data_IF_676684732715
#
_entry.id   IF_676684732715
#
_cell.length_a   1.000
_cell.length_b   1.000
_cell.length_c   1.000
_cell.angle_alpha   90.00
_cell.angle_beta   90.00
_cell.angle_gamma   90.00
#
_symmetry.space_group_name_H-M   'P 1'
#
loop_
_entity.id
_entity.type
_entity.pdbx_description
1 polymer ?
#
# COMPACT_ATOMS: atom_id res chain seq x y z
N UNK A 1 8.53 1.08 27.68
CA UNK A 1 7.51 2.08 26.99
C UNK A 1 6.40 1.96 26.48
N UNK A 2 5.28 2.20 25.95
CA UNK A 2 4.21 1.75 25.72
C UNK A 2 4.20 2.36 24.11
N UNK A 3 4.33 1.41 23.18
CA UNK A 3 4.78 1.42 21.67
C UNK A 3 3.00 2.37 21.04
N UNK A 4 2.13 2.39 22.02
CA UNK A 4 0.94 2.70 21.83
C UNK A 4 0.72 3.60 20.32
N UNK A 5 1.86 5.04 20.58
CA UNK A 5 2.05 6.03 19.13
C UNK A 5 2.03 5.17 17.74
N UNK A 6 2.73 3.95 17.53
CA UNK A 6 2.39 3.31 16.52
C UNK A 6 0.66 2.95 15.72
N UNK A 7 -0.06 2.75 16.85
CA UNK A 7 -1.87 2.98 16.64
C UNK A 7 -2.37 3.91 16.68
N UNK A 8 -1.32 5.20 16.68
CA UNK A 8 -1.77 6.72 16.55
C UNK A 8 -2.13 7.14 14.87
N UNK A 9 -2.61 7.27 14.51
CA UNK A 9 -2.91 7.11 13.13
C UNK A 9 -2.63 8.74 12.43
N UNK A 10 -2.90 9.63 13.72
CA UNK A 10 -2.95 11.11 13.24
C UNK A 10 -0.96 11.63 13.29
N UNK A 11 -0.49 10.80 14.41
CA UNK A 11 0.49 10.85 14.35
C UNK A 11 1.65 10.12 12.97
N UNK A 12 1.23 8.80 12.93
CA UNK A 12 1.93 8.80 12.06
C UNK A 12 1.94 9.27 10.51
N UNK A 13 0.10 10.14 9.81
CA UNK A 13 -0.44 10.78 9.19
C UNK A 13 0.91 12.06 9.20
N UNK A 14 0.80 12.05 10.14
CA UNK A 14 1.94 13.75 10.21
C UNK A 14 3.20 13.30 10.45
N UNK A 15 4.07 12.25 10.11
CA UNK A 15 4.93 11.73 9.98
C UNK A 15 4.96 11.56 8.27
N UNK A 16 4.24 11.06 7.63
CA UNK A 16 3.65 10.61 6.00
C UNK A 16 4.15 12.27 5.04
N UNK A 17 3.04 13.15 6.04
CA UNK A 17 3.00 14.52 5.64
C UNK A 17 4.34 15.32 6.08
N UNK A 18 5.17 15.28 6.65
CA UNK A 18 6.69 15.90 7.05
C UNK A 18 7.34 15.85 5.69
N UNK A 19 7.04 14.32 5.24
CA UNK A 19 8.38 13.87 4.00
C UNK A 19 7.67 13.98 2.72
N UNK A 20 6.43 13.78 2.30
CA UNK A 20 5.44 13.42 1.56
C UNK A 20 4.70 14.90 1.14
N UNK A 21 5.00 15.89 -0.17
CA UNK A 21 4.23 16.64 -0.51
C UNK A 21 2.97 16.54 -1.73
N UNK A 22 3.78 15.72 -2.88
CA UNK A 22 3.24 15.16 -3.77
C UNK A 22 1.54 14.36 -3.61
N UNK A 23 0.35 15.16 -4.03
CA UNK A 23 -0.68 14.61 -3.68
C UNK A 23 -1.29 13.36 -4.56
N UNK A 24 -0.47 12.68 -5.44
CA UNK A 24 -0.44 11.84 -6.37
C UNK A 24 -0.07 10.32 -4.90
N UNK A 25 1.01 10.94 -4.62
CA UNK A 25 1.96 9.52 -3.30
C UNK A 25 1.10 10.02 -1.98
N UNK A 26 0.76 11.20 -1.25
CA UNK A 26 -0.18 10.75 -0.59
C UNK A 26 -1.97 9.56 -0.71
N UNK A 27 -1.93 10.20 -1.73
CA UNK A 27 -3.37 9.05 -2.21
C UNK A 27 -3.07 7.85 -2.77
N UNK A 28 -1.70 7.78 -3.09
CA UNK A 28 -1.49 6.72 -2.97
C UNK A 28 -1.00 5.44 -1.47
N UNK A 29 -0.43 5.98 -0.53
CA UNK A 29 -0.59 5.59 0.20
C UNK A 29 -1.72 5.89 1.35
N UNK A 30 -2.59 6.42 1.20
CA UNK A 30 -4.29 5.96 1.47
C UNK A 30 -4.99 5.16 0.98
N UNK A 31 -4.65 4.75 -0.24
CA UNK A 31 -5.30 3.60 -1.42
C UNK A 31 -4.72 2.07 -0.84
N UNK A 32 -3.56 2.03 -0.43
CA UNK A 32 -2.31 0.89 0.13
C UNK A 32 -3.06 0.58 2.13
N UNK A 33 -2.92 2.16 2.58
CA UNK A 33 -3.78 1.92 3.90
C UNK A 33 -5.01 1.49 3.92
N UNK A 34 -5.78 1.73 3.08
CA UNK A 34 -7.38 1.02 2.63
C UNK A 34 -7.43 0.25 3.05
N UNK A 35 -6.84 -0.71 1.74
CA UNK A 35 -6.61 -2.30 1.33
C UNK A 35 -6.28 -3.09 2.73
N UNK A 36 -4.93 -2.61 3.31
CA UNK A 36 -4.58 -3.52 3.65
C UNK A 36 -5.37 -3.08 4.87
N UNK A 37 -5.85 -2.88 5.79
CA UNK A 37 -7.13 -1.95 7.07
C UNK A 37 -8.18 -2.99 6.87
N UNK A 38 -8.57 -2.97 5.26
CA UNK A 38 -9.71 -4.12 5.22
C UNK A 38 -9.49 -5.69 5.23
N UNK A 39 -7.84 -6.10 4.82
CA UNK A 39 -7.44 -7.45 5.14
C UNK A 39 -7.47 -7.09 6.46
N UNK A 40 -6.71 -6.53 7.52
CA UNK A 40 -6.70 -6.67 8.98
C UNK A 40 -7.94 -7.04 9.47
N UNK A 41 -9.05 -6.69 9.00
CA UNK A 41 -10.50 -6.48 9.49
C UNK A 41 -10.79 -8.05 8.93
N UNK A 42 -10.67 -8.46 7.64
CA UNK A 42 -10.95 -9.84 7.72
C UNK A 42 -10.35 -10.97 8.28
N UNK A 43 -9.02 -10.82 8.64
CA UNK A 43 -7.98 -12.12 9.90
C UNK A 43 -8.70 -11.51 10.85
N UNK A 44 -9.17 -10.58 11.19
CA UNK A 44 -9.44 -10.56 12.56
C UNK A 44 -8.20 -9.91 13.78
N UNK A 45 -6.73 -9.03 12.43
CA UNK A 45 -5.33 -8.63 13.02
C UNK A 45 -5.85 -6.99 14.10
N UNK A 46 -4.68 -6.50 13.99
CA UNK A 46 -4.37 -5.22 14.96
C UNK A 46 -4.47 -3.90 13.49
N UNK A 47 -6.37 -3.61 12.99
CA UNK A 47 -6.43 -2.60 11.63
C UNK A 47 -5.52 -1.18 12.62
N UNK A 48 -5.02 -1.11 13.19
CA UNK A 48 -4.47 0.53 13.60
C UNK A 48 -3.01 0.23 13.26
N UNK A 49 -2.51 -0.57 13.75
CA UNK A 49 -0.86 -0.97 14.04
C UNK A 49 -0.69 -1.43 11.83
N UNK A 50 -1.54 -2.21 11.78
CA UNK A 50 -1.58 -2.71 10.14
C UNK A 50 -1.49 -1.53 9.23
N UNK A 51 -2.67 -0.53 9.53
CA UNK A 51 -3.01 0.50 8.30
C UNK A 51 -2.00 1.53 8.43
N UNK A 52 -1.09 1.70 10.01
CA UNK A 52 -0.38 2.59 9.76
C UNK A 52 0.97 2.24 9.30
N UNK A 53 1.16 0.96 9.39
CA UNK A 53 2.68 0.39 8.31
C UNK A 53 1.82 0.68 6.89
N UNK A 54 1.21 0.18 6.86
CA UNK A 54 0.73 0.67 5.70
C UNK A 54 0.87 2.08 4.69
N UNK A 55 0.59 3.14 5.50
CA UNK A 55 0.09 4.52 5.18
C UNK A 55 1.59 4.87 5.17
N UNK A 56 2.56 4.36 5.72
CA UNK A 56 4.01 4.61 6.14
C UNK A 56 4.61 4.01 5.15
N UNK A 57 4.20 2.98 4.49
CA UNK A 57 5.77 2.12 3.72
C UNK A 57 6.03 3.05 2.69
N UNK A 58 5.95 4.23 1.63
CA UNK A 58 6.92 4.63 1.08
C UNK A 58 6.48 6.09 0.88
N UNK A 59 6.50 6.41 2.56
CA UNK A 59 6.68 8.36 3.45
C UNK A 59 7.98 9.01 2.91
N UNK A 60 8.93 7.60 2.71
CA UNK A 60 10.77 8.58 2.55
C UNK A 60 10.32 8.66 0.93
N UNK A 61 9.61 7.94 0.09
CA UNK A 61 10.47 8.04 -1.36
C UNK A 61 10.13 9.25 -2.08
N UNK A 62 9.63 10.47 -1.75
CA UNK A 62 9.26 11.09 -2.41
C UNK A 62 10.55 11.69 -1.70
N UNK A 63 11.67 11.87 -0.79
CA UNK A 63 12.86 12.80 -0.56
C UNK A 63 14.20 11.70 -0.87
N UNK A 64 13.68 10.43 -0.95
CA UNK A 64 14.86 9.41 -1.34
C UNK A 64 14.84 8.30 -2.33
N UNK A 65 14.06 8.62 -3.80
CA UNK A 65 14.10 8.13 -4.29
C UNK A 65 14.52 6.92 -5.34
N UNK A 66 15.86 6.44 -5.17
CA UNK A 66 16.28 5.79 -5.29
C UNK A 66 16.59 4.51 -4.93
N UNK A 67 16.81 3.45 -5.21
CA UNK A 67 17.08 2.40 -4.45
C UNK A 67 18.35 1.60 -3.67
N UNK A 68 19.25 2.72 -3.42
CA UNK A 68 20.04 2.64 -2.78
C UNK A 68 19.52 3.09 -1.42
N UNK A 69 18.28 4.09 -1.22
CA UNK A 69 17.86 4.90 -0.63
C UNK A 69 16.62 4.20 0.17
N UNK A 70 15.58 4.27 -0.70
CA UNK A 70 14.61 4.01 -0.71
C UNK A 70 14.29 2.21 -0.17
N UNK A 71 13.81 1.68 0.86
CA UNK A 71 13.13 2.46 1.81
C UNK A 71 14.26 2.29 2.57
N UNK A 72 15.53 2.51 3.25
CA UNK A 72 16.97 2.06 4.08
C UNK A 72 16.77 3.64 4.52
N UNK A 73 15.82 4.55 4.16
CA UNK A 73 16.27 5.58 4.82
C UNK A 73 15.06 6.21 5.38
N UNK A 74 14.08 5.39 5.17
CA UNK A 74 12.66 5.85 5.93
C UNK A 74 13.13 4.68 7.05
N UNK A 75 13.86 3.62 6.99
CA UNK A 75 13.59 2.54 8.32
C UNK A 75 14.66 3.50 9.44
N UNK A 76 15.80 3.84 9.01
CA UNK A 76 16.49 5.07 9.87
C UNK A 76 15.79 6.15 10.50
N UNK A 77 14.67 6.92 9.54
CA UNK A 77 13.89 7.91 10.13
C UNK A 77 13.20 7.57 11.03
N UNK A 78 12.60 6.22 11.06
CA UNK A 78 11.49 5.52 11.99
C UNK A 78 11.94 5.10 13.12
N UNK A 79 13.29 4.64 13.06
CA UNK A 79 14.34 3.62 14.40
C UNK A 79 14.08 4.84 15.12
N UNK A 80 15.10 5.90 14.32
CA UNK A 80 14.99 7.39 15.20
C UNK A 80 14.12 7.99 16.14
N UNK A 81 12.73 7.57 15.08
CA UNK A 81 11.94 8.20 15.96
C UNK A 81 10.67 7.32 16.88
N UNK A 82 11.96 6.13 17.32
CA UNK A 82 11.33 5.23 18.12
C UNK A 82 10.51 3.93 17.38
N UNK A 83 10.48 4.14 16.57
CA UNK A 83 9.18 2.46 16.10
C UNK A 83 10.50 1.40 16.28
N UNK A 84 9.46 0.09 16.70
CA UNK A 84 10.37 -0.82 16.75
C UNK A 84 10.72 -1.82 15.19
N UNK A 85 11.46 -2.21 15.66
CA UNK A 85 12.05 -3.26 14.70
C UNK A 85 10.99 -4.08 13.51
N UNK A 86 9.70 -4.76 14.69
CA UNK A 86 8.78 -5.11 13.65
C UNK A 86 8.17 -4.27 12.30
N UNK A 87 7.97 -3.02 13.08
CA UNK A 87 6.81 -1.91 12.35
C UNK A 87 8.05 -1.58 11.14
N UNK A 88 9.07 -1.46 11.65
CA UNK A 88 10.10 -1.07 9.95
C UNK A 88 10.68 -2.01 9.42
N UNK A 89 10.73 -3.21 9.67
CA UNK A 89 10.51 -4.47 8.70
C UNK A 89 9.52 -4.85 8.37
N UNK A 90 8.09 -4.79 8.56
CA UNK A 90 6.95 -4.83 8.14
C UNK A 90 7.20 -4.07 6.76
N UNK A 91 7.21 -2.14 6.58
CA UNK A 91 7.57 -1.72 5.73
C UNK A 91 8.36 -1.99 4.60
N UNK A 92 10.04 -2.36 5.26
CA UNK A 92 10.63 -2.76 4.35
C UNK A 92 10.81 -4.17 3.61
N UNK A 93 9.70 -4.80 3.71
CA UNK A 93 9.64 -5.98 3.25
C UNK A 93 8.83 -5.44 2.08
N UNK A 94 8.33 -4.10 1.86
CA UNK A 94 7.09 -4.13 0.66
C UNK A 94 8.30 -4.00 -0.67
N UNK A 95 9.46 -3.66 -0.24
CA UNK A 95 10.34 -3.38 -2.02
C UNK A 95 11.39 -4.91 -2.01
N UNK A 96 10.68 -5.45 -3.21
CA UNK A 96 11.49 -6.65 -3.61
C UNK A 96 12.92 -6.56 -3.61
N UNK A 97 13.65 -6.03 -4.23
CA UNK A 97 15.20 -5.50 -3.87
C UNK A 97 15.66 -5.13 -2.72
N UNK A 98 14.85 -5.22 -1.49
CA UNK A 98 15.79 -5.00 -0.61
C UNK A 98 15.82 -6.34 0.20
N UNK A 99 15.31 -7.67 -0.24
CA UNK A 99 15.62 -8.88 0.04
C UNK A 99 15.10 -8.97 1.22
N UNK A 100 14.27 -8.64 1.94
CA UNK A 100 13.64 -8.80 3.34
C UNK A 100 12.30 -9.98 2.99
N UNK A 101 12.88 -11.16 3.77
CA UNK A 101 11.62 -11.89 3.67
C UNK A 101 10.37 -12.07 4.22
N UNK A 102 8.92 -12.10 3.55
CA UNK A 102 7.95 -11.70 3.65
C UNK A 102 7.12 -12.90 4.95
N UNK A 103 7.73 -12.64 5.79
CA UNK A 103 6.93 -13.89 6.93
C UNK A 103 6.13 -13.77 7.43
N UNK A 104 5.57 -12.80 7.73
CA UNK A 104 4.39 -12.57 8.52
C UNK A 104 2.99 -12.24 7.74
N UNK A 105 1.65 -12.31 7.97
CA UNK A 105 0.78 -12.13 7.13
C UNK A 105 0.50 -10.40 6.83
N UNK A 106 1.30 -9.79 7.42
CA UNK A 106 1.31 -8.31 7.59
C UNK A 106 2.01 -7.91 6.10
N UNK A 107 3.22 -8.35 6.60
CA UNK A 107 4.15 -8.11 5.10
C UNK A 107 3.84 -8.57 3.96
N UNK A 108 2.73 -9.88 3.50
CA UNK A 108 2.71 -10.59 2.41
C UNK A 108 1.38 -9.70 2.10
N UNK A 109 0.52 -8.97 3.05
CA UNK A 109 -0.94 -8.38 2.64
C UNK A 109 -0.68 -6.44 2.27
N UNK A 110 0.91 -6.48 2.65
CA UNK A 110 1.58 -4.92 2.43
C UNK A 110 1.67 -5.07 1.09
N UNK A 111 2.56 -6.08 0.67
CA UNK A 111 3.33 -6.05 -0.65
C UNK A 111 2.21 -6.45 -1.45
N UNK A 112 0.84 -7.19 -1.33
CA UNK A 112 -0.19 -7.67 -2.46
C UNK A 112 -0.51 -6.71 -2.79
N UNK A 113 -1.16 -5.73 -1.54
CA UNK A 113 -1.94 -4.50 -1.91
C UNK A 113 -1.10 -3.24 -2.71
N UNK A 114 0.22 -3.25 -2.45
CA UNK A 114 0.51 -1.86 -2.51
C UNK A 114 1.00 -1.58 -4.48
N UNK A 115 1.08 -2.70 -5.19
CA UNK A 115 1.06 -1.78 -6.53
C UNK A 115 -0.53 -2.16 -7.52
N UNK A 116 -0.97 -2.88 -5.98
CA UNK A 116 -2.38 -3.17 -7.03
C UNK A 116 -3.20 -2.15 -6.85
N UNK A 117 -3.12 -1.46 -5.20
CA UNK A 117 -3.77 -0.68 -5.06
C UNK A 117 -3.55 1.05 -6.41
N UNK A 118 -2.47 1.07 -6.61
CA UNK A 118 -1.87 2.13 -7.19
C UNK A 118 -2.45 1.86 -8.94
N UNK A 119 -2.76 0.43 -9.34
CA UNK A 119 -3.21 0.20 -10.46
C UNK A 119 -4.49 0.30 -10.35
N UNK A 120 -5.11 0.21 -9.35
CA UNK A 120 -6.91 0.24 -9.82
C UNK A 120 -7.26 1.27 -9.73
N UNK A 121 -6.39 2.45 -8.86
CA UNK A 121 -6.16 3.86 -8.75
C UNK A 121 -6.01 4.21 -10.41
N UNK A 122 -5.25 3.64 -10.96
CA UNK A 122 -4.80 3.94 -12.44
C UNK A 122 -6.30 3.54 -13.64
N UNK A 123 -7.33 2.38 -13.14
CA UNK A 123 -7.72 2.36 -14.03
C UNK A 123 -9.19 3.19 -13.36
N UNK A 124 -9.03 3.64 -12.06
CA UNK A 124 -10.36 4.54 -11.95
C UNK A 124 -10.48 5.61 -12.52
N UNK A 125 -9.21 6.47 -13.08
CA UNK A 125 -8.80 7.77 -13.46
C UNK A 125 -9.32 8.03 -15.29
N UNK A 126 -8.99 6.60 -15.64
CA UNK A 126 -9.15 6.11 -17.13
C UNK A 126 -11.04 6.04 -17.12
N UNK A 127 -11.50 5.75 -16.00
CA UNK A 127 -13.28 6.14 -16.37
C UNK A 127 -13.41 7.30 -16.69
N UNK A 128 -15.05 7.80 -17.12
CA UNK A 128 -15.67 8.38 -17.58
C UNK A 128 -15.63 9.50 -16.46
N UNK A 129 -16.43 9.03 -15.19
CA UNK A 129 -16.25 10.04 -14.00
C UNK A 129 -15.06 10.04 -13.30
N UNK A 130 -14.07 9.37 -13.49
CA UNK A 130 -12.70 9.05 -12.36
C UNK A 130 -12.95 8.23 -11.22
N UNK A 131 -14.40 7.59 -11.42
CA UNK A 131 -14.57 6.82 -10.18
C UNK A 131 -14.61 5.51 -10.02
N UNK A 132 -13.99 5.26 -8.81
CA UNK A 132 -13.66 3.39 -8.50
C UNK A 132 -15.16 2.77 -8.35
N UNK A 133 -16.05 3.62 -7.88
CA UNK A 133 -16.94 3.17 -7.99
C UNK A 133 -17.53 1.89 -9.95
N UNK A 134 -16.87 2.78 -10.96
CA UNK A 134 -17.20 2.48 -12.19
C UNK A 134 -16.18 0.84 -12.00
N UNK A 135 -14.92 0.97 -11.87
CA UNK A 135 -14.02 -0.29 -11.69
C UNK A 135 -14.83 -1.51 -11.12
N UNK A 136 -14.16 -2.66 -12.33
CA UNK A 136 -14.39 -3.83 -12.19
C UNK A 136 -13.86 -4.86 -12.15
N UNK A 137 -13.36 -6.01 -11.74
CA UNK A 137 -12.48 -6.85 -11.90
C UNK A 137 -11.96 -7.19 -12.98
N UNK A 138 -13.00 -7.36 -13.89
CA UNK A 138 -12.45 -7.82 -15.60
C UNK A 138 -11.91 -6.33 -16.09
N UNK A 139 -11.80 -5.27 -15.77
CA UNK A 139 -11.31 -3.71 -16.47
C UNK A 139 -10.03 -4.06 -15.55
N UNK A 140 -9.92 -4.21 -14.66
CA UNK A 140 -8.32 -4.49 -14.30
C UNK A 140 -8.01 -5.42 -14.92
N UNK A 141 -8.18 -6.77 -14.51
CA UNK A 141 -7.73 -7.97 -15.78
C UNK A 141 -7.58 -7.93 -17.01
N UNK A 142 -8.45 -6.76 -17.56
CA UNK A 142 -8.16 -6.60 -18.88
C UNK A 142 -6.49 -5.95 -19.27
N UNK A 143 -6.49 -4.49 -18.62
CA UNK A 143 -5.68 -3.18 -18.45
C UNK A 143 -4.30 -3.75 -18.12
N UNK A 144 -4.40 -5.21 -17.20
CA UNK A 144 -2.83 -5.97 -16.61
C UNK A 144 -2.38 -6.25 -17.82
N UNK A 145 -2.98 -6.90 -19.01
CA UNK A 145 -2.80 -7.09 -20.21
C UNK A 145 -1.78 -6.11 -20.94
N UNK A 146 -2.11 -4.99 -21.25
CA UNK A 146 -1.97 -3.85 -21.78
C UNK A 146 -0.72 -3.20 -20.91
N UNK A 147 0.22 -3.80 -21.45
CA UNK A 147 1.92 -3.46 -21.33
C UNK A 147 1.82 -1.73 -21.27
N UNK A 148 1.33 -1.02 -22.17
CA UNK A 148 1.19 0.55 -22.17
C UNK A 148 0.69 0.79 -21.45
N UNK A 149 -0.51 0.69 -20.65
CA UNK A 149 -1.06 1.63 -19.60
C UNK A 149 -0.22 1.25 -18.35
N UNK A 150 -0.54 2.25 -17.26
CA UNK A 150 0.16 2.27 -15.76
C UNK A 150 1.79 1.76 -16.05
N UNK A 151 2.67 2.02 -16.81
CA UNK A 151 3.86 1.11 -17.21
C UNK A 151 4.78 1.40 -15.68
N UNK A 152 4.73 2.50 -14.66
CA UNK A 152 5.31 2.52 -14.00
C UNK A 152 5.15 1.24 -12.76
N UNK A 153 3.94 0.81 -12.69
CA UNK A 153 3.36 -0.03 -11.64
C UNK A 153 3.70 -1.46 -12.25
N UNK A 154 4.43 -2.48 -11.57
CA UNK A 154 5.09 -3.96 -11.30
C UNK A 154 4.05 -4.41 -11.68
N UNK A 155 3.46 -5.50 -12.68
CA UNK A 155 2.52 -6.41 -12.82
C UNK A 155 3.16 -7.84 -12.47
N UNK A 156 4.23 -8.08 -12.24
CA UNK A 156 4.53 -9.02 -11.72
C UNK A 156 4.38 -9.14 -9.73
N UNK A 157 4.65 -8.36 -9.61
CA UNK A 157 4.63 -8.18 -8.28
C UNK A 157 2.92 -8.35 -7.73
N UNK A 158 1.78 -7.42 -8.31
CA UNK A 158 0.52 -7.58 -8.29
C UNK A 158 0.06 -9.21 -8.05
N UNK A 159 0.69 -10.16 -9.30
CA UNK A 159 0.59 -11.59 -9.46
C UNK A 159 1.39 -12.30 -8.34
N UNK A 160 2.40 -12.16 -8.00
CA UNK A 160 3.38 -12.35 -6.38
C UNK A 160 2.94 -12.02 -5.46
N UNK A 161 2.08 -11.19 -5.31
CA UNK A 161 1.70 -10.65 -4.11
C UNK A 161 0.23 -11.56 -3.65
N UNK A 162 -0.48 -11.67 -4.79
CA UNK A 162 -1.92 -12.58 -4.46
C UNK A 162 -1.57 -14.20 -4.26
N UNK A 163 -0.42 -14.25 -5.04
CA UNK A 163 -0.07 -15.67 -4.57
C UNK A 163 0.80 -15.99 -3.20
N UNK A 164 1.63 -15.15 -2.74
CA UNK A 164 2.55 -15.16 -1.50
C UNK A 164 1.34 -14.90 -0.04
N UNK A 165 0.07 -14.20 -0.50
CA UNK A 165 -1.19 -13.69 0.15
C UNK A 165 -2.10 -15.14 0.48
N UNK A 166 -1.84 -16.04 -0.47
CA UNK A 166 -2.41 -17.53 -1.00
C UNK A 166 -3.98 -16.91 -0.91
N UNK A 167 -4.47 -15.78 -2.07
CA UNK A 167 -5.97 -15.37 -2.46
C UNK A 167 -5.76 -15.50 -4.24
N UNK A 168 -7.05 -16.16 -4.33
CA UNK A 168 -6.82 -15.92 -5.83
C UNK A 168 -7.03 -14.40 -6.71
N UNK A 169 -5.96 -14.00 -7.51
CA UNK A 169 -6.19 -13.22 -8.34
C UNK A 169 -6.88 -12.28 -8.17
N UNK A 170 -8.30 -12.58 -8.73
CA UNK A 170 -9.40 -12.24 -9.48
C UNK A 170 -10.33 -11.67 -7.45
N UNK A 171 -10.30 -12.26 -7.00
CA UNK A 171 -10.58 -12.41 -5.65
C UNK A 171 -10.32 -11.17 -5.18
N UNK A 172 -9.01 -11.27 -4.81
CA UNK A 172 -7.73 -10.09 -4.34
C UNK A 172 -7.92 -8.49 -5.47
N UNK A 173 -8.19 -9.04 -6.06
CA UNK A 173 -8.68 -7.64 -7.29
C UNK A 173 -10.14 -6.96 -6.65
N UNK A 174 -10.96 -7.68 -6.46
CA UNK A 174 -12.05 -7.84 -5.85
C UNK A 174 -12.44 -6.80 -5.03
N UNK A 175 -11.81 -7.80 -3.94
CA UNK A 175 -11.78 -7.41 -2.56
C UNK A 175 -10.82 -5.69 -2.01
N UNK A 176 -9.78 -5.55 -3.30
CA UNK A 176 -9.51 -4.42 -2.92
C UNK A 176 -10.13 -3.24 -3.54
N UNK A 177 -10.55 -3.53 -4.93
CA UNK A 177 -11.92 -2.46 -5.00
C UNK A 177 -12.83 -2.26 -4.23
N UNK A 178 -13.47 -3.55 -3.77
CA UNK A 178 -14.70 -3.20 -2.75
C UNK A 178 -14.16 -2.19 -1.24
N UNK A 179 -12.63 -2.24 -0.88
CA UNK A 179 -12.18 -1.47 0.21
C UNK A 179 -12.20 -0.17 -0.34
N UNK A 180 -11.52 0.26 -1.52
CA UNK A 180 -11.41 1.51 -2.38
C UNK A 180 -12.48 2.29 -2.26
N UNK A 181 -13.78 1.46 -3.18
CA UNK A 181 -14.97 2.04 -3.18
C UNK A 181 -15.64 2.78 -1.89
N UNK A 182 -15.58 1.98 -0.35
CA UNK A 182 -16.13 2.86 1.01
C UNK A 182 -15.54 3.48 1.22
N UNK A 183 -13.91 4.35 0.80
CA UNK A 183 -12.79 5.10 0.82
C UNK A 183 -12.79 5.94 0.05
N UNK A 184 -13.69 6.09 -1.18
CA UNK A 184 -13.10 6.98 -2.27
C UNK A 184 -13.57 8.32 -2.38
N UNK A 185 -14.12 8.85 -1.01
CA UNK A 185 -14.32 9.86 -1.04
C UNK A 185 -12.62 10.55 -0.17
N UNK A 186 -11.85 10.06 0.31
CA UNK A 186 -10.75 9.50 1.01
C UNK A 186 -9.48 9.75 0.08
N UNK A 187 -9.98 8.91 -1.02
CA UNK A 187 -8.97 8.75 -2.15
C UNK A 187 -9.26 9.59 -3.51
N UNK A 188 -10.15 10.54 -3.49
CA UNK A 188 -10.48 11.35 -4.20
C UNK A 188 -10.90 10.54 -5.75
N UNK A 189 -11.76 9.45 -5.79
CA UNK A 189 -12.07 8.52 -6.52
C UNK A 189 -13.19 8.24 -6.67
#
# INVERSE_FOLDING_TARGET
MNNDFMRDREFCLSILKEYTKSDSLLKHAYAVETCVRAYAEKFGEDTEYWGNVALLHDFDYEMYPTAEEHPYKGNEILAEKGFDEEFRKSIMSHADYANIPRETKLMKTLFACDELAGFITAVAYVRPSRSVEEVEVKSVVKKMKDKAFARAVNREDITKGAEELGIPINEHIEFCINAMKKNKELLGL
#
